data_IF_461168713890
#
_entry.id   IF_461168713890
#
_cell.length_a   1.000
_cell.length_b   1.000
_cell.length_c   1.000
_cell.angle_alpha   90.00
_cell.angle_beta   90.00
_cell.angle_gamma   90.00
#
_symmetry.space_group_name_H-M   'P 1'
#
loop_
_entity.id
_entity.type
_entity.pdbx_description
1 polymer ?
#
# COMPACT_ATOMS: atom_id res chain seq x y z
N UNK A 1 1.46 -19.22 -6.98
CA UNK A 1 1.91 -20.68 -6.99
C UNK A 1 2.71 -20.40 -5.55
N UNK A 2 2.54 -22.30 -5.25
CA UNK A 2 3.79 -22.85 -4.40
C UNK A 2 3.04 -24.05 -3.96
N UNK A 3 3.32 -25.13 -4.34
CA UNK A 3 3.67 -26.02 -3.95
C UNK A 3 4.49 -27.11 -4.39
N UNK A 4 5.90 -26.96 -3.78
CA UNK A 4 7.35 -27.76 -4.35
C UNK A 4 7.35 -28.46 -5.60
N UNK A 5 8.07 -28.64 -6.78
CA UNK A 5 9.61 -27.99 -6.88
C UNK A 5 9.84 -26.46 -7.05
N UNK A 6 11.14 -26.13 -5.94
CA UNK A 6 11.43 -24.38 -6.28
C UNK A 6 10.78 -23.54 -6.42
N UNK A 7 10.85 -23.24 -4.82
CA UNK A 7 10.21 -21.74 -4.01
C UNK A 7 10.07 -20.75 -4.86
N UNK A 8 9.04 -20.33 -6.06
CA UNK A 8 9.00 -19.43 -6.58
C UNK A 8 8.00 -18.07 -6.43
N UNK A 9 7.48 -18.02 -4.94
CA UNK A 9 6.52 -17.40 -4.73
C UNK A 9 7.06 -16.12 -4.50
N UNK A 10 6.03 -15.25 -5.07
CA UNK A 10 6.27 -13.72 -5.40
C UNK A 10 5.09 -12.66 -4.40
N UNK A 11 5.95 -12.11 -3.71
CA UNK A 11 5.35 -11.17 -2.53
C UNK A 11 5.97 -9.29 -3.24
N UNK A 12 5.18 -8.48 -2.23
CA UNK A 12 5.51 -7.43 -1.97
C UNK A 12 6.54 -6.95 -1.39
N UNK A 13 7.62 -6.47 -1.52
CA UNK A 13 8.53 -6.09 -1.25
C UNK A 13 8.36 -5.61 0.62
N UNK A 14 7.53 -5.19 1.40
CA UNK A 14 7.18 -4.89 2.42
C UNK A 14 6.56 -5.92 3.00
N UNK A 15 5.62 -6.70 2.15
CA UNK A 15 5.33 -7.97 3.13
C UNK A 15 5.89 -9.33 3.63
N UNK A 16 6.90 -9.12 2.37
CA UNK A 16 7.68 -10.50 2.60
C UNK A 16 8.61 -9.91 3.77
N UNK A 17 9.50 -8.62 3.77
CA UNK A 17 10.22 -8.26 4.79
C UNK A 17 9.32 -8.46 6.31
N UNK A 18 8.08 -7.75 6.51
CA UNK A 18 7.33 -8.11 7.23
C UNK A 18 7.68 -9.61 8.19
N UNK A 19 7.13 -10.28 7.14
CA UNK A 19 6.82 -12.12 7.57
C UNK A 19 8.38 -12.45 7.83
N UNK A 20 9.23 -11.97 7.12
CA UNK A 20 10.55 -12.93 7.31
C UNK A 20 11.78 -12.42 8.38
N UNK A 21 11.30 -10.77 9.01
CA UNK A 21 12.14 -10.22 9.74
C UNK A 21 12.21 -10.99 11.14
N UNK A 22 12.66 -11.39 12.31
CA UNK A 22 13.34 -11.71 13.42
C UNK A 22 12.04 -11.26 14.00
N UNK A 23 11.04 -11.65 14.79
CA UNK A 23 10.26 -11.50 15.94
C UNK A 23 11.19 -11.18 17.15
N UNK A 24 11.37 -10.05 17.43
CA UNK A 24 11.70 -10.22 18.93
C UNK A 24 11.13 -11.02 19.79
N UNK A 25 10.88 -12.15 19.77
CA UNK A 25 10.29 -13.42 20.56
C UNK A 25 11.36 -12.64 21.83
N UNK A 26 10.77 -12.58 22.96
CA UNK A 26 11.30 -12.90 24.06
C UNK A 26 11.47 -14.18 24.38
N UNK A 27 12.10 -14.89 23.94
CA UNK A 27 12.99 -16.24 24.35
C UNK A 27 13.86 -15.78 25.72
N UNK A 28 12.98 -16.23 26.54
CA UNK A 28 13.40 -16.57 28.22
C UNK A 28 14.05 -18.27 27.82
N UNK A 29 15.24 -17.65 28.44
CA UNK A 29 16.23 -19.42 28.27
C UNK A 29 16.97 -20.24 27.62
N UNK A 30 18.23 -20.32 27.80
CA UNK A 30 18.77 -21.17 27.87
C UNK A 30 18.77 -22.17 26.72
N UNK A 31 19.46 -22.26 25.20
CA UNK A 31 20.65 -22.88 25.17
C UNK A 31 21.39 -22.38 23.93
N UNK A 32 23.17 -22.85 24.30
CA UNK A 32 24.34 -22.14 23.84
C UNK A 32 24.12 -22.77 22.41
N UNK A 33 23.89 -22.37 21.27
CA UNK A 33 23.96 -23.13 20.03
C UNK A 33 23.98 -22.37 18.87
N UNK A 34 24.69 -21.71 18.02
CA UNK A 34 24.77 -20.90 17.27
C UNK A 34 23.87 -21.11 15.73
N UNK A 35 22.64 -20.94 16.16
CA UNK A 35 21.77 -20.94 15.26
C UNK A 35 21.21 -20.09 14.44
N UNK A 36 21.79 -19.95 13.20
CA UNK A 36 21.54 -19.45 12.01
C UNK A 36 20.52 -19.10 11.81
N UNK A 37 19.64 -18.07 12.35
CA UNK A 37 17.88 -18.24 12.20
C UNK A 37 17.58 -18.39 10.40
N UNK A 38 17.24 -19.37 10.37
CA UNK A 38 16.62 -19.96 8.44
C UNK A 38 15.74 -19.09 8.99
N UNK A 39 15.07 -18.37 7.68
CA UNK A 39 13.63 -18.08 7.52
C UNK A 39 12.86 -18.65 6.48
N UNK A 40 11.65 -18.54 6.43
CA UNK A 40 10.65 -19.69 5.86
C UNK A 40 9.89 -18.85 4.93
N UNK A 41 9.35 -18.95 4.10
CA UNK A 41 7.99 -18.56 2.69
C UNK A 41 6.96 -18.78 3.54
N UNK A 42 6.60 -17.44 3.89
CA UNK A 42 5.04 -17.72 3.90
C UNK A 42 4.05 -18.39 3.17
N UNK A 43 4.40 -19.08 1.84
CA UNK A 43 3.35 -19.96 1.04
C UNK A 43 3.45 -21.18 1.48
N UNK A 44 4.92 -21.29 1.32
CA UNK A 44 5.16 -23.05 1.62
C UNK A 44 5.75 -23.61 2.50
N UNK A 45 6.28 -22.71 4.12
CA UNK A 45 7.53 -22.65 4.56
C UNK A 45 8.60 -23.34 4.18
N UNK A 46 9.20 -23.38 3.22
CA UNK A 46 10.56 -24.18 2.72
C UNK A 46 11.48 -23.18 3.53
N UNK A 47 11.99 -23.48 3.84
CA UNK A 47 13.48 -22.70 4.48
C UNK A 47 14.42 -21.74 3.51
N UNK A 48 14.69 -20.94 3.72
CA UNK A 48 16.16 -19.97 3.15
C UNK A 48 16.83 -19.56 3.64
N UNK A 49 18.16 -19.54 3.14
CA UNK A 49 19.62 -19.27 4.46
C UNK A 49 19.45 -17.89 5.10
N UNK A 50 19.09 -17.08 4.44
CA UNK A 50 18.85 -15.81 4.64
C UNK A 50 17.81 -14.47 3.57
N UNK A 51 17.32 -13.62 4.20
CA UNK A 51 17.15 -12.62 3.45
C UNK A 51 17.97 -12.17 2.06
N UNK A 52 18.97 -12.36 2.16
CA UNK A 52 19.99 -12.14 1.22
C UNK A 52 19.44 -13.16 -0.32
N UNK A 53 18.88 -14.27 0.05
CA UNK A 53 18.04 -14.88 -1.07
C UNK A 53 16.98 -14.51 -1.71
N UNK A 54 16.14 -13.35 -1.23
CA UNK A 54 15.70 -12.77 -1.71
C UNK A 54 16.01 -11.92 -3.08
N UNK A 55 15.19 -12.08 -4.14
CA UNK A 55 15.51 -11.32 -5.18
C UNK A 55 14.59 -10.23 -5.87
N UNK A 56 14.74 -9.00 -5.78
CA UNK A 56 13.32 -8.47 -6.61
C UNK A 56 13.36 -9.09 -8.08
N UNK A 57 11.82 -9.26 -8.40
CA UNK A 57 11.20 -9.69 -9.25
C UNK A 57 11.33 -8.46 -10.62
N UNK A 58 12.28 -8.28 -10.85
CA UNK A 58 12.23 -6.77 -12.17
C UNK A 58 11.42 -6.82 -12.88
N UNK A 59 11.11 -8.47 -13.74
CA UNK A 59 10.21 -8.31 -15.26
C UNK A 59 8.80 -8.23 -14.64
N UNK A 60 8.59 -8.66 -13.61
CA UNK A 60 6.98 -8.71 -13.43
C UNK A 60 6.89 -7.07 -12.61
N UNK A 61 8.05 -6.51 -11.95
CA UNK A 61 7.97 -5.21 -11.97
C UNK A 61 7.63 -4.55 -13.16
N UNK A 62 8.07 -4.52 -13.85
CA UNK A 62 8.35 -3.85 -15.38
C UNK A 62 6.87 -4.21 -16.20
N UNK A 63 6.47 -5.37 -15.82
CA UNK A 63 4.86 -5.67 -16.35
C UNK A 63 3.79 -4.57 -15.57
N UNK A 64 4.05 -4.91 -14.21
CA UNK A 64 3.01 -4.21 -13.13
C UNK A 64 2.90 -2.34 -13.44
N UNK A 65 4.11 -2.07 -13.62
CA UNK A 65 4.60 -0.70 -14.33
C UNK A 65 4.43 -0.84 -15.53
N UNK A 66 3.62 -1.20 -16.85
CA UNK A 66 3.37 -0.81 -17.55
C UNK A 66 1.83 0.20 -18.04
N UNK A 67 1.66 0.87 -18.95
CA UNK A 67 0.08 1.49 -19.21
C UNK A 67 -0.45 0.21 -19.51
N UNK A 68 -0.19 -1.14 -20.10
CA UNK A 68 -1.26 -1.75 -20.42
C UNK A 68 -2.40 -2.28 -19.33
N UNK A 69 -1.41 -2.62 -18.06
CA UNK A 69 -2.39 -2.45 -16.70
C UNK A 69 -3.09 -1.48 -16.39
N UNK A 70 -4.55 -1.54 -15.90
CA UNK A 70 -5.18 -0.77 -15.84
C UNK A 70 -6.36 -0.63 -14.18
N UNK A 71 -6.74 0.54 -13.81
CA UNK A 71 -7.34 0.31 -12.66
C UNK A 71 -8.44 0.93 -12.54
N UNK A 72 -9.82 0.58 -11.72
CA UNK A 72 -10.09 1.91 -11.78
C UNK A 72 -10.11 2.96 -10.32
N UNK A 73 -10.31 3.85 -10.62
CA UNK A 73 -10.06 4.70 -9.64
C UNK A 73 -10.52 4.67 -7.95
N UNK A 74 -10.01 4.29 -6.81
CA UNK A 74 -10.76 3.99 -5.30
C UNK A 74 -11.41 4.76 -5.02
N UNK A 75 -12.02 5.85 -5.70
CA UNK A 75 -12.54 7.25 -5.16
C UNK A 75 -14.15 7.20 -5.38
N UNK A 76 -14.87 7.14 -4.31
CA UNK A 76 -16.64 6.60 -4.60
C UNK A 76 -16.93 7.71 -5.43
N UNK A 77 -17.75 6.91 -6.52
CA UNK A 77 -18.43 7.72 -7.36
C UNK A 77 -17.36 8.26 -8.65
N UNK A 78 -15.89 8.09 -8.80
CA UNK A 78 -15.38 8.35 -9.69
C UNK A 78 -14.93 6.27 -10.26
N UNK A 79 -15.16 6.46 -11.55
CA UNK A 79 -15.52 5.54 -12.56
C UNK A 79 -14.34 5.27 -13.58
N UNK A 80 -13.61 5.98 -13.57
CA UNK A 80 -12.51 6.19 -14.27
C UNK A 80 -11.42 5.02 -14.44
N UNK A 81 -11.05 4.59 -15.50
CA UNK A 81 -10.37 3.42 -15.71
C UNK A 81 -8.77 4.15 -16.07
N UNK A 82 -7.76 4.18 -15.04
CA UNK A 82 -6.44 5.09 -15.38
C UNK A 82 -5.25 3.66 -15.65
N UNK A 83 -4.34 3.96 -16.25
CA UNK A 83 -3.17 2.95 -16.09
C UNK A 83 -2.57 2.52 -14.57
N UNK A 84 -2.40 1.83 -14.20
CA UNK A 84 -1.85 1.78 -12.67
C UNK A 84 -0.94 2.68 -11.74
N UNK A 85 0.00 2.85 -13.32
CA UNK A 85 1.26 3.98 -13.18
C UNK A 85 1.03 5.49 -12.91
N UNK A 86 -0.55 5.55 -13.60
CA UNK A 86 -0.98 7.26 -13.49
C UNK A 86 -1.73 7.39 -12.57
N UNK A 87 -2.31 6.15 -12.11
CA UNK A 87 -3.38 6.22 -11.02
C UNK A 87 -3.00 7.09 -9.85
N UNK A 88 -1.68 7.05 -9.54
CA UNK A 88 -1.52 8.01 -7.95
C UNK A 88 -1.43 9.71 -8.87
N UNK A 89 -1.03 10.14 -9.93
CA UNK A 89 -1.45 11.35 -10.81
C UNK A 89 -2.79 11.83 -10.56
N UNK A 90 -3.95 10.53 -11.52
CA UNK A 90 -5.62 11.15 -11.21
C UNK A 90 -5.77 11.40 -10.28
N UNK A 91 -5.15 10.64 -9.38
CA UNK A 91 -5.65 10.78 -7.73
C UNK A 91 -5.78 12.08 -7.25
N UNK A 92 -4.37 12.87 -7.81
CA UNK A 92 -4.26 13.99 -7.38
C UNK A 92 -5.62 15.04 -7.61
N UNK A 93 -5.31 14.84 -8.83
CA UNK A 93 -6.74 15.58 -9.94
C UNK A 93 -8.15 15.16 -9.83
N UNK A 94 -8.22 14.02 -9.40
CA UNK A 94 -9.79 13.74 -9.21
C UNK A 94 -10.61 14.42 -8.13
N UNK A 95 -11.71 14.65 -8.79
CA UNK A 95 -12.83 15.62 -8.70
C UNK A 95 -14.12 14.93 -7.54
N UNK A 96 -13.38 13.48 -7.32
CA UNK A 96 -14.00 12.48 -6.33
C UNK A 96 -13.06 12.45 -5.34
N UNK A 97 -11.79 12.96 -5.12
CA UNK A 97 -11.10 13.33 -4.26
C UNK A 97 -11.98 13.58 -2.69
N UNK A 98 -11.92 12.89 -1.53
CA UNK A 98 -12.42 13.39 -0.45
C UNK A 98 -11.75 14.78 -0.20
N UNK A 99 -12.08 15.71 0.50
CA UNK A 99 -11.61 17.27 0.84
C UNK A 99 -11.86 17.38 2.07
N UNK A 100 -11.34 17.98 2.74
CA UNK A 100 -11.57 18.63 4.41
C UNK A 100 -11.79 19.97 3.70
N UNK A 101 -12.79 20.77 4.36
CA UNK A 101 -12.80 21.99 4.23
C UNK A 101 -11.59 22.91 5.08
N UNK A 102 -10.56 24.28 4.22
CA UNK A 102 -9.79 24.94 5.07
C UNK A 102 -10.25 25.28 6.19
N UNK A 103 -11.59 25.75 6.91
CA UNK A 103 -11.50 25.93 8.31
C UNK A 103 -11.55 24.97 8.77
N UNK A 104 -11.20 23.64 8.83
CA UNK A 104 -11.40 22.29 9.79
C UNK A 104 -10.56 22.53 11.06
N UNK A 105 -9.51 23.25 10.86
CA UNK A 105 -8.83 23.65 12.28
C UNK A 105 -9.22 24.42 12.76
N UNK A 106 -10.83 25.19 12.61
CA UNK A 106 -11.33 26.09 13.34
C UNK A 106 -12.93 25.28 13.72
N UNK A 107 -12.74 24.11 13.18
CA UNK A 107 -14.17 23.66 14.09
C UNK A 107 -15.12 23.39 12.47
N UNK A 108 -14.77 23.27 11.66
CA UNK A 108 -15.64 23.12 9.92
C UNK A 108 -15.64 21.43 9.78
N UNK A 109 -16.58 20.68 9.98
CA UNK A 109 -16.36 19.25 10.18
C UNK A 109 -16.74 18.92 8.90
N UNK A 110 -16.91 19.57 7.55
CA UNK A 110 -17.40 19.50 6.39
C UNK A 110 -16.16 18.41 5.26
N UNK A 111 -16.43 17.08 5.30
CA UNK A 111 -15.68 16.51 3.98
C UNK A 111 -16.43 16.17 3.36
N UNK A 112 -16.10 16.24 1.98
CA UNK A 112 -16.78 16.28 0.87
C UNK A 112 -15.95 15.95 -0.71
N UNK A 113 -16.72 15.35 -1.38
CA UNK A 113 -15.57 15.58 -3.30
C UNK A 113 -14.92 16.71 -3.27
N UNK A 114 -13.96 16.77 -4.44
CA UNK A 114 -13.34 18.24 -4.14
C UNK A 114 -13.53 19.20 -5.08
N UNK A 115 -14.75 18.78 -5.91
CA UNK A 115 -15.74 19.44 -6.52
C UNK A 115 -16.75 20.15 -5.77
N UNK A 116 -17.35 19.65 -4.71
CA UNK A 116 -17.74 20.43 -3.70
C UNK A 116 -17.67 21.50 -3.26
N UNK A 117 -16.22 21.37 -3.00
CA UNK A 117 -15.21 22.22 -1.67
C UNK A 117 -15.43 23.41 -2.37
N UNK A 118 -15.42 24.35 -3.41
CA UNK A 118 -15.83 25.24 -3.65
C UNK A 118 -17.26 25.93 -3.50
N UNK A 119 -18.43 25.33 -3.94
CA UNK A 119 -19.59 25.34 -3.27
C UNK A 119 -19.85 25.40 -1.36
N UNK A 120 -19.35 24.80 -0.59
CA UNK A 120 -19.36 24.70 0.19
C UNK A 120 -18.46 26.10 1.00
N UNK A 121 -17.54 26.20 0.71
CA UNK A 121 -16.72 27.25 1.39
C UNK A 121 -17.04 28.49 0.58
N UNK A 122 -18.03 29.11 -0.38
CA UNK A 122 -18.08 30.07 -1.15
C UNK A 122 -19.92 30.11 -0.23
N UNK A 123 -20.40 29.24 0.15
CA UNK A 123 -22.00 29.28 0.33
C UNK A 123 -22.46 28.59 1.92
N UNK A 124 -22.01 27.23 1.78
CA UNK A 124 -22.40 26.09 2.96
C UNK A 124 -21.32 26.09 4.21
N UNK A 125 -20.46 27.25 4.81
CA UNK A 125 -19.28 27.01 5.85
C UNK A 125 -19.47 27.89 6.41
N UNK A 126 -19.87 27.43 7.72
CA UNK A 126 -20.42 28.98 8.67
C UNK A 126 -18.98 29.10 8.98
N UNK A 127 -17.99 29.11 9.16
CA UNK A 127 -16.79 29.49 9.11
C UNK A 127 -16.17 30.31 8.22
N UNK A 128 -16.72 30.59 7.23
CA UNK A 128 -16.04 31.40 6.21
C UNK A 128 -16.55 32.70 6.35
N UNK A 129 -17.79 33.36 6.70
CA UNK A 129 -17.85 34.19 7.46
C UNK A 129 -17.50 34.82 8.46
N UNK A 130 -16.72 34.69 8.76
CA UNK A 130 -15.67 34.80 10.43
C UNK A 130 -14.82 35.87 10.12
#
# INVERSE_FOLDING_TARGET
>A
GCPNEGCDARFCSTCLHRSVAPTNRLQNNNDNEQQQEKSKCPCCREEFPSATFITPDIALKQQIMSYQLTTVCPFPNCQERVPLVQLKNHEMTCEYMPMRCKYYSMGCSWTGPKRDLAAHTSLGCAYSKV
#
